data_IF_266904905778
#
_entry.id   IF_266904905778
#
_cell.length_a   1.000
_cell.length_b   1.000
_cell.length_c   1.000
_cell.angle_alpha   90.00
_cell.angle_beta   90.00
_cell.angle_gamma   90.00
#
_symmetry.space_group_name_H-M   'P 1'
#
loop_
_entity.id
_entity.type
_entity.pdbx_description
1 polymer ?
#
# COMPACT_ATOMS: atom_id res chain seq x y z
N UNK A 1 8.51 -53.42 -10.87
CA UNK A 1 9.63 -52.41 -10.28
C UNK A 1 8.82 -50.48 -10.39
N UNK A 2 7.66 -50.60 -11.51
CA UNK A 2 6.73 -49.38 -11.14
C UNK A 2 6.63 -49.24 -9.81
N UNK A 3 5.92 -50.02 -8.94
CA UNK A 3 5.05 -49.73 -7.59
C UNK A 3 6.17 -49.75 -6.49
N UNK A 4 7.71 -50.26 -6.71
CA UNK A 4 8.93 -49.97 -5.94
C UNK A 4 9.53 -47.98 -6.11
N UNK A 5 9.23 -47.47 -7.71
CA UNK A 5 9.61 -46.41 -7.77
C UNK A 5 8.67 -45.45 -6.88
N UNK A 6 6.90 -45.76 -6.98
CA UNK A 6 6.06 -44.96 -6.36
C UNK A 6 6.45 -44.76 -4.90
N UNK A 7 6.43 -45.95 -4.15
CA UNK A 7 6.74 -46.73 -2.86
C UNK A 7 8.31 -45.73 -2.65
N UNK A 8 8.96 -45.47 -3.36
CA UNK A 8 10.35 -44.61 -2.87
C UNK A 8 10.29 -42.71 -3.35
N UNK A 9 9.55 -42.81 -4.07
CA UNK A 9 8.83 -40.81 -4.77
C UNK A 9 7.82 -40.79 -3.13
N UNK A 10 7.52 -41.27 -2.62
CA UNK A 10 6.23 -41.01 -1.64
C UNK A 10 7.34 -40.80 -0.22
N UNK A 11 8.11 -42.06 0.13
CA UNK A 11 8.91 -41.70 1.54
C UNK A 11 9.58 -41.00 1.26
N UNK A 12 10.00 -40.18 -0.40
CA UNK A 12 11.45 -39.31 -0.21
C UNK A 12 10.49 -38.07 0.18
N UNK A 13 8.90 -37.67 -0.54
CA UNK A 13 8.06 -36.87 -0.64
C UNK A 13 7.66 -36.73 1.40
N UNK A 14 7.98 -37.36 1.86
CA UNK A 14 7.35 -37.70 3.34
C UNK A 14 8.79 -37.03 4.00
N UNK A 15 9.88 -37.55 3.81
CA UNK A 15 11.21 -37.06 4.67
C UNK A 15 11.56 -35.57 4.30
N UNK A 16 11.43 -34.97 3.10
CA UNK A 16 11.23 -33.83 2.96
C UNK A 16 10.30 -32.82 3.61
N UNK A 17 9.17 -33.51 3.79
CA UNK A 17 7.78 -32.26 4.82
C UNK A 17 8.47 -32.24 6.19
N UNK A 18 9.02 -33.65 7.04
CA UNK A 18 9.06 -33.56 8.20
C UNK A 18 10.66 -32.93 8.36
N UNK A 19 11.47 -32.51 7.18
CA UNK A 19 12.29 -31.75 7.32
C UNK A 19 12.16 -30.38 7.17
N UNK A 20 10.79 -29.45 7.28
CA UNK A 20 10.50 -28.54 7.04
C UNK A 20 9.55 -27.85 8.14
N UNK A 21 9.21 -28.43 9.62
CA UNK A 21 8.55 -28.51 10.45
C UNK A 21 9.57 -28.10 11.74
N UNK A 22 11.05 -27.22 11.18
CA UNK A 22 11.80 -27.02 12.44
C UNK A 22 12.51 -26.11 11.80
N UNK A 23 11.56 -24.39 11.99
CA UNK A 23 12.00 -22.98 11.51
C UNK A 23 11.38 -22.28 11.54
N UNK A 24 10.00 -22.13 11.97
CA UNK A 24 9.26 -20.97 12.11
C UNK A 24 8.87 -20.45 12.93
N UNK A 25 9.22 -20.94 14.20
CA UNK A 25 9.49 -20.47 15.45
C UNK A 25 10.58 -19.27 15.96
N UNK A 26 10.34 -18.13 15.13
CA UNK A 26 11.42 -16.93 15.37
C UNK A 26 10.28 -15.61 14.66
N UNK A 27 8.81 -15.33 15.36
CA UNK A 27 8.54 -13.75 15.54
C UNK A 27 6.57 -13.84 15.58
N UNK A 28 6.41 -15.00 16.99
CA UNK A 28 5.39 -14.95 17.77
C UNK A 28 5.89 -14.12 18.87
N UNK A 29 6.15 -12.40 18.75
CA UNK A 29 5.66 -11.61 19.80
C UNK A 29 5.13 -10.42 19.44
N UNK A 30 3.92 -9.45 19.50
CA UNK A 30 3.54 -8.40 19.97
C UNK A 30 2.01 -8.63 18.47
N UNK A 31 1.79 -9.20 18.79
CA UNK A 31 0.21 -8.93 17.59
C UNK A 31 -1.30 -9.75 18.95
N UNK A 32 -1.41 -9.48 19.88
CA UNK A 32 -2.39 -9.95 20.99
C UNK A 32 -3.60 -8.87 21.05
N UNK A 33 -3.41 -7.47 20.77
CA UNK A 33 -3.99 -6.69 21.12
C UNK A 33 -4.45 -5.15 19.85
N UNK A 34 -5.20 -5.91 19.01
CA UNK A 34 -6.34 -4.88 17.98
C UNK A 34 -6.54 -5.81 17.05
N UNK A 35 -7.46 -7.29 16.73
CA UNK A 35 -7.71 -8.30 16.25
C UNK A 35 -9.21 -7.70 15.68
N UNK A 36 -10.02 -6.51 16.54
CA UNK A 36 -11.34 -6.05 16.40
C UNK A 36 -11.78 -4.94 15.31
N UNK A 37 -10.20 -4.35 15.15
CA UNK A 37 -10.14 -3.13 13.94
C UNK A 37 -9.65 -3.87 12.36
N UNK A 38 -9.21 -5.15 12.43
CA UNK A 38 -8.95 -5.57 11.15
C UNK A 38 -10.09 -5.81 10.41
N UNK A 39 -11.30 -5.90 11.20
CA UNK A 39 -12.90 -5.91 10.11
C UNK A 39 -13.57 -4.80 10.29
N UNK A 40 -13.08 -3.39 10.57
CA UNK A 40 -14.26 -2.56 10.22
C UNK A 40 -14.82 -2.43 8.97
N UNK A 41 -16.14 -2.58 8.85
CA UNK A 41 -17.06 -2.46 8.11
C UNK A 41 -17.21 -1.13 7.65
N UNK A 42 -17.26 -1.43 6.50
CA UNK A 42 -17.38 0.33 6.04
C UNK A 42 -18.70 0.10 4.73
N UNK A 43 -19.10 1.56 4.55
CA UNK A 43 -20.20 1.73 3.78
C UNK A 43 -19.72 2.73 2.89
N UNK A 44 -19.22 3.89 3.65
CA UNK A 44 -18.63 5.20 2.92
C UNK A 44 -16.90 5.35 3.40
N UNK A 45 -16.40 6.20 2.78
CA UNK A 45 -15.12 6.37 3.15
C UNK A 45 -14.85 7.35 4.47
N UNK A 46 -16.07 8.17 5.08
CA UNK A 46 -15.54 8.76 6.06
C UNK A 46 -16.09 7.68 7.05
N UNK A 47 -16.13 6.63 6.87
CA UNK A 47 -16.73 5.23 8.06
C UNK A 47 -15.44 5.38 8.79
N UNK A 48 -14.30 5.04 7.55
CA UNK A 48 -12.72 4.66 8.45
C UNK A 48 -12.30 5.46 8.62
N UNK A 49 -10.58 5.86 9.09
CA UNK A 49 -9.64 6.64 9.88
C UNK A 49 -9.03 7.59 8.34
N UNK A 50 -8.53 8.70 8.91
CA UNK A 50 -7.82 10.04 8.72
C UNK A 50 -6.80 8.64 7.26
N UNK A 51 -6.93 9.11 6.54
CA UNK A 51 -5.57 8.38 5.83
C UNK A 51 -5.99 7.18 4.68
N UNK A 52 -7.13 6.57 5.06
CA UNK A 52 -8.27 5.44 4.71
C UNK A 52 -9.77 5.75 3.66
N UNK A 53 -9.64 4.83 3.66
CA UNK A 53 -11.04 4.40 2.12
C UNK A 53 -11.75 3.32 2.50
N UNK A 54 -13.39 3.00 2.00
CA UNK A 54 -14.01 2.21 1.71
C UNK A 54 -13.98 1.27 1.12
N UNK A 55 -13.25 -0.07 1.12
CA UNK A 55 -12.80 -0.69 -0.12
C UNK A 55 -14.17 -1.82 -0.13
N UNK A 56 -14.49 -1.38 -1.13
CA UNK A 56 -15.65 -2.22 -1.48
C UNK A 56 -15.44 -3.21 -2.27
N UNK A 57 -15.44 -4.90 -2.14
CA UNK A 57 -15.39 -6.18 -2.62
C UNK A 57 -16.41 -6.57 -2.54
N UNK A 58 -16.90 -7.72 -3.16
CA UNK A 58 -17.56 -8.72 -4.29
C UNK A 58 -18.47 -9.40 -2.23
N UNK A 59 -17.54 -9.99 -1.29
CA UNK A 59 -17.83 -10.20 -0.04
C UNK A 59 -18.30 -9.25 1.05
N UNK A 60 -17.27 -8.63 0.82
CA UNK A 60 -17.48 -7.57 2.05
C UNK A 60 -16.40 -6.30 2.02
N UNK A 61 -17.31 -4.62 2.43
CA UNK A 61 -16.53 -3.70 2.63
C UNK A 61 -15.60 -3.93 3.43
N UNK A 62 -14.25 -3.10 4.09
CA UNK A 62 -13.35 -2.98 4.36
C UNK A 62 -12.59 -1.40 4.30
N UNK A 63 -12.25 -1.14 5.36
CA UNK A 63 -10.98 0.24 5.45
C UNK A 63 -10.28 0.02 4.96
N UNK A 64 -9.29 0.15 4.54
CA UNK A 64 -7.57 0.34 3.30
C UNK A 64 -7.34 1.68 3.37
N UNK A 65 -6.21 1.52 4.23
CA UNK A 65 -5.16 2.96 4.03
C UNK A 65 -4.61 2.81 2.63
N UNK A 66 -4.95 4.05 2.44
CA UNK A 66 -4.44 5.15 0.94
C UNK A 66 -2.54 5.22 1.01
N UNK A 67 -2.24 5.17 -0.19
CA UNK A 67 -1.05 5.24 -0.17
C UNK A 67 0.00 6.63 0.66
N UNK A 68 1.22 6.57 1.31
CA UNK A 68 1.78 7.21 1.93
C UNK A 68 3.28 7.71 0.75
N UNK A 69 3.77 8.50 0.93
CA UNK A 69 4.71 8.96 0.02
C UNK A 69 5.91 7.82 0.56
N UNK A 70 6.89 7.42 -0.32
CA UNK A 70 7.52 6.82 -0.09
C UNK A 70 7.49 5.03 -0.21
N UNK A 71 5.80 4.67 -0.46
CA UNK A 71 5.11 3.76 -0.85
C UNK A 71 5.87 2.75 -1.32
N UNK A 72 6.48 1.46 -1.12
CA UNK A 72 6.78 0.44 -2.06
C UNK A 72 6.17 -0.16 -3.52
N UNK A 73 4.77 -0.06 -3.08
CA UNK A 73 3.37 -0.12 -4.28
C UNK A 73 3.45 1.10 -5.12
N UNK A 74 2.88 1.00 -6.56
CA UNK A 74 2.38 1.49 -7.54
C UNK A 74 1.57 2.33 -7.27
N UNK A 75 0.97 3.66 -7.11
CA UNK A 75 -0.02 4.55 -7.00
C UNK A 75 -0.77 4.10 -8.68
N UNK A 76 -2.00 4.31 -8.61
CA UNK A 76 -2.99 3.95 -9.33
C UNK A 76 -3.93 5.51 -9.74
N UNK A 77 -3.89 6.82 -10.49
CA UNK A 77 -4.77 7.81 -10.73
C UNK A 77 -6.39 7.22 -10.91
N UNK A 78 -6.28 6.58 -11.26
CA UNK A 78 -7.87 6.20 -10.76
C UNK A 78 -8.58 5.22 -10.07
N UNK A 79 -7.41 5.15 -9.40
CA UNK A 79 -7.85 4.28 -8.18
C UNK A 79 -9.22 4.88 -7.46
N UNK A 80 -10.03 4.70 -6.87
CA UNK A 80 -10.45 5.05 -5.56
C UNK A 80 -10.39 4.91 -4.18
N UNK A 81 -9.45 3.72 -3.81
CA UNK A 81 -8.86 3.37 -2.65
C UNK A 81 -7.76 3.18 -2.03
N UNK A 82 -7.55 1.71 -1.94
CA UNK A 82 -6.06 1.58 -1.80
C UNK A 82 -4.89 2.20 -2.42
N UNK A 83 -5.23 2.17 -3.84
CA UNK A 83 -3.66 2.68 -4.45
C UNK A 83 -4.07 3.81 -5.05
N UNK A 84 -4.58 4.98 -4.25
CA UNK A 84 -4.93 6.04 -4.11
C UNK A 84 -3.57 6.66 -3.35
N UNK A 85 -3.46 7.93 -3.16
CA UNK A 85 -2.60 8.68 -2.71
C UNK A 85 -3.40 8.97 -1.51
N UNK A 86 -2.59 8.95 -0.14
CA UNK A 86 -3.49 9.86 0.88
C UNK A 86 -3.52 11.64 0.21
N UNK A 87 -4.28 12.44 1.57
CA UNK A 87 -4.59 13.48 1.21
C UNK A 87 -3.74 14.65 1.28
N UNK A 88 -3.32 15.43 0.11
CA UNK A 88 -2.23 16.08 0.26
C UNK A 88 -0.87 15.38 -0.76
N UNK A 89 -1.21 14.53 -0.91
CA UNK A 89 0.01 13.51 -2.44
C UNK A 89 -1.03 13.53 -3.63
N UNK A 90 -0.04 13.46 -4.33
CA UNK A 90 -0.12 13.51 -6.20
C UNK A 90 0.26 12.07 -6.19
N UNK A 91 -0.56 11.38 -7.57
CA UNK A 91 0.01 10.12 -8.05
C UNK A 91 1.09 10.55 -9.72
N UNK A 92 2.06 11.33 -9.33
CA UNK A 92 3.32 11.42 -10.45
C UNK A 92 3.58 10.02 -11.22
N UNK A 93 3.78 9.98 -12.53
CA UNK A 93 5.00 9.06 -12.94
C UNK A 93 6.49 9.47 -13.00
N UNK A 94 7.22 8.60 -12.38
CA UNK A 94 8.92 8.64 -11.64
C UNK A 94 9.25 8.05 -12.61
N UNK A 95 10.82 8.27 -12.68
CA UNK A 95 11.10 7.25 -14.12
C UNK A 95 11.13 7.95 -14.92
N UNK A 96 11.92 7.33 -16.62
CA UNK A 96 12.33 7.80 -17.95
C UNK A 96 11.74 6.13 -18.49
N UNK A 97 10.80 6.62 -19.69
CA UNK A 97 10.54 5.44 -20.86
C UNK A 97 9.66 4.20 -20.36
N UNK A 98 10.38 3.08 -20.58
CA UNK A 98 9.21 1.88 -19.82
C UNK A 98 9.38 1.35 -18.92
N UNK A 99 10.36 2.19 -17.96
CA UNK A 99 10.52 1.75 -16.82
C UNK A 99 9.71 2.72 -15.50
N UNK A 100 9.04 3.51 -16.24
CA UNK A 100 8.30 4.30 -15.31
C UNK A 100 6.98 4.03 -14.87
N UNK A 101 6.81 4.34 -13.49
CA UNK A 101 5.94 3.88 -12.51
C UNK A 101 5.60 4.96 -11.69
N UNK A 102 4.36 4.95 -11.04
CA UNK A 102 3.55 5.81 -10.39
C UNK A 102 4.01 5.74 -8.90
N UNK A 103 4.01 7.20 -8.50
CA UNK A 103 4.46 7.00 -7.51
C UNK A 103 3.95 8.74 -6.30
N UNK A 104 3.39 8.08 -5.25
CA UNK A 104 2.84 9.37 -4.40
C UNK A 104 3.62 10.37 -3.86
N UNK A 105 4.08 11.58 -4.49
CA UNK A 105 4.74 12.60 -4.03
C UNK A 105 3.71 13.94 -3.88
N UNK A 106 4.69 14.79 -2.88
CA UNK A 106 4.06 15.86 -2.66
C UNK A 106 3.76 16.54 -4.04
N UNK A 107 2.90 17.74 -3.87
CA UNK A 107 2.83 18.24 -4.89
C UNK A 107 3.68 19.24 -4.66
N UNK A 108 4.89 19.84 -5.93
CA UNK A 108 6.00 21.13 -5.86
C UNK A 108 5.04 22.27 -5.21
N UNK A 109 5.19 22.82 -4.62
CA UNK A 109 4.51 24.05 -4.56
C UNK A 109 5.20 25.36 -5.24
N UNK A 110 4.26 25.96 -6.17
CA UNK A 110 5.07 26.52 -6.83
C UNK A 110 5.74 28.10 -6.19
N UNK A 111 6.84 28.51 -7.00
CA UNK A 111 8.01 28.90 -5.92
C UNK A 111 7.35 30.68 -5.78
N UNK A 112 7.19 30.81 -4.73
CA UNK A 112 6.94 32.35 -3.97
C UNK A 112 6.67 32.98 -5.43
N UNK A 113 5.59 33.54 -5.74
CA UNK A 113 5.55 34.73 -6.82
C UNK A 113 5.86 35.79 -6.33
N UNK A 114 6.85 36.06 -6.37
CA UNK A 114 7.31 37.37 -5.87
C UNK A 114 6.07 38.51 -6.26
N UNK A 115 5.58 39.01 -5.91
CA UNK A 115 4.72 40.18 -6.19
C UNK A 115 5.26 41.72 -5.99
N UNK A 116 5.25 41.53 -7.30
CA UNK A 116 6.22 43.00 -7.44
C UNK A 116 5.37 44.07 -7.01
N UNK A 117 5.89 44.85 -5.92
CA UNK A 117 5.18 45.56 -5.37
C UNK A 117 5.03 46.88 -6.25
N UNK A 118 4.15 47.15 -6.37
CA UNK A 118 3.77 48.37 -7.13
C UNK A 118 3.56 49.74 -6.13
N UNK A 119 4.89 50.06 -5.43
CA UNK A 119 4.93 51.46 -4.22
C UNK A 119 4.76 52.40 -5.53
N UNK A 120 3.66 53.04 -5.90
CA UNK A 120 4.06 54.44 -7.03
C UNK A 120 4.55 55.16 -6.29
N UNK A 121 4.77 56.40 -6.68
CA UNK A 121 5.98 56.98 -6.49
C UNK A 121 4.90 58.74 -5.84
N UNK A 122 5.11 59.18 -4.65
CA UNK A 122 4.63 60.04 -4.05
C UNK A 122 5.86 61.53 -4.28
N UNK A 123 5.76 62.41 -4.94
CA UNK A 123 6.17 64.03 -5.35
C UNK A 123 6.34 64.48 -3.91
N UNK A 124 7.57 65.26 -3.90
CA UNK A 124 7.89 65.91 -2.66
C UNK A 124 8.85 67.29 -3.82
#
# INVERSE_FOLDING_TARGET
MKFALVLGLCLAFAFVVESFEEDEEFLEDEYKNDKRFLFKRCNTDGDCGSGECCFKNLLYNRCKTKLTEGSLLFCNPRSACYFRCQDGLECRRVGSGFLSHYKCKRPIAPPPTEEPGSGDVDNF
#
